data_IF_514978574830
#
_entry.id   IF_514978574830
#
_cell.length_a   1.000
_cell.length_b   1.000
_cell.length_c   1.000
_cell.angle_alpha   90.00
_cell.angle_beta   90.00
_cell.angle_gamma   90.00
#
_symmetry.space_group_name_H-M   'P 1'
#
loop_
_entity.id
_entity.type
_entity.pdbx_description
1 polymer ?
#
# COMPACT_ATOMS: atom_id res chain seq x y z
N UNK A 1 28.30 -16.24 39.52
CA UNK A 1 29.32 -17.21 38.83
C UNK A 1 30.02 -17.71 40.03
N UNK A 2 29.38 -18.69 40.84
CA UNK A 2 29.80 -19.96 41.18
C UNK A 2 28.75 -20.82 42.07
N UNK A 3 27.52 -20.29 42.15
CA UNK A 3 26.56 -21.51 42.89
C UNK A 3 25.85 -22.29 42.10
N UNK A 4 26.39 -22.12 40.85
CA UNK A 4 25.91 -23.00 39.42
C UNK A 4 26.39 -24.67 39.55
N UNK A 5 27.85 -24.48 40.27
CA UNK A 5 28.94 -25.49 39.83
C UNK A 5 28.76 -26.77 40.44
N UNK A 6 27.13 -26.58 41.57
CA UNK A 6 27.14 -28.17 42.84
C UNK A 6 26.05 -28.92 42.41
N UNK A 7 25.63 -28.32 41.25
CA UNK A 7 24.61 -29.56 40.98
C UNK A 7 24.92 -30.37 39.92
N UNK A 8 25.91 -30.25 39.47
CA UNK A 8 26.42 -30.73 38.14
C UNK A 8 27.43 -32.27 38.42
N UNK A 9 27.13 -32.40 40.05
CA UNK A 9 28.72 -33.67 40.14
C UNK A 9 27.56 -34.45 41.19
N UNK A 10 26.78 -35.66 40.97
CA UNK A 10 26.46 -36.53 41.75
C UNK A 10 24.65 -37.00 41.49
N UNK A 11 24.58 -38.11 40.55
CA UNK A 11 23.40 -38.44 40.34
C UNK A 11 22.47 -38.55 39.10
N UNK A 12 23.05 -38.98 37.88
CA UNK A 12 21.90 -40.16 37.73
C UNK A 12 22.46 -41.45 36.36
N UNK A 13 22.33 -42.73 36.65
CA UNK A 13 22.73 -43.55 35.85
C UNK A 13 22.02 -43.14 34.55
N UNK A 14 22.08 -43.75 33.27
CA UNK A 14 21.68 -43.01 31.77
C UNK A 14 20.59 -44.28 31.64
N UNK A 15 18.95 -44.20 32.50
CA UNK A 15 18.28 -44.75 31.87
C UNK A 15 17.40 -44.68 31.00
N UNK A 16 17.40 -44.88 30.01
CA UNK A 16 16.89 -44.73 28.39
C UNK A 16 15.26 -44.03 28.74
N UNK A 17 14.60 -43.57 29.34
CA UNK A 17 13.85 -42.73 29.59
C UNK A 17 14.39 -41.29 30.12
N UNK A 18 15.63 -41.20 30.74
CA UNK A 18 16.13 -39.81 30.98
C UNK A 18 16.73 -39.05 29.09
N UNK A 19 16.98 -39.85 28.80
CA UNK A 19 17.35 -39.47 27.06
C UNK A 19 16.12 -38.86 26.41
N UNK A 20 15.37 -39.52 26.73
CA UNK A 20 13.92 -39.12 25.73
C UNK A 20 13.38 -37.53 26.67
N UNK A 21 13.83 -37.16 27.34
CA UNK A 21 12.82 -36.57 27.93
C UNK A 21 14.17 -34.91 27.97
N UNK A 22 15.45 -35.36 27.87
CA UNK A 22 16.02 -34.52 27.61
C UNK A 22 16.11 -33.94 26.00
N UNK A 23 15.53 -34.81 25.16
CA UNK A 23 15.80 -34.84 23.74
C UNK A 23 14.49 -34.42 23.21
N UNK A 24 13.08 -34.85 24.22
CA UNK A 24 11.77 -33.84 24.03
C UNK A 24 12.13 -32.73 24.37
N UNK A 25 12.55 -32.48 25.32
CA UNK A 25 13.04 -30.81 26.50
C UNK A 25 13.80 -29.97 25.17
N UNK A 26 14.84 -30.41 24.40
CA UNK A 26 15.50 -29.70 23.63
C UNK A 26 14.65 -29.44 22.09
N UNK A 27 14.48 -30.32 21.50
CA UNK A 27 12.86 -30.66 20.71
C UNK A 27 12.08 -29.06 20.43
N UNK A 28 11.61 -28.96 22.02
CA UNK A 28 10.40 -28.06 22.15
C UNK A 28 11.09 -26.58 22.33
N UNK A 29 12.42 -26.44 22.82
CA UNK A 29 13.33 -25.56 23.12
C UNK A 29 13.58 -25.03 21.58
N UNK A 30 13.82 -25.83 20.61
CA UNK A 30 14.15 -25.21 19.55
C UNK A 30 13.28 -24.89 18.47
N UNK A 31 11.67 -25.84 18.51
CA UNK A 31 11.15 -24.78 17.84
C UNK A 31 10.22 -23.80 18.68
N UNK A 32 10.49 -23.51 19.38
CA UNK A 32 10.35 -22.28 20.27
C UNK A 32 11.03 -21.24 19.46
N UNK A 33 12.36 -21.73 19.60
CA UNK A 33 13.22 -21.01 18.92
C UNK A 33 13.40 -20.34 17.97
N UNK A 34 12.91 -20.91 16.90
CA UNK A 34 12.60 -21.63 15.64
C UNK A 34 11.00 -20.45 15.35
N UNK A 35 10.29 -20.61 15.96
CA UNK A 35 8.42 -20.26 15.79
C UNK A 35 9.32 -18.48 16.21
N UNK A 36 9.81 -18.18 17.53
CA UNK A 36 9.93 -16.85 17.97
C UNK A 36 11.04 -16.56 16.84
N UNK A 37 12.06 -16.67 16.10
CA UNK A 37 12.91 -16.20 14.79
C UNK A 37 11.69 -16.03 13.78
N UNK A 38 11.18 -16.64 13.72
CA UNK A 38 9.95 -16.90 12.01
C UNK A 38 9.09 -15.10 12.79
N UNK A 39 9.22 -15.10 14.04
CA UNK A 39 8.13 -13.27 14.54
C UNK A 39 8.83 -12.53 14.25
N UNK A 40 10.48 -11.99 14.02
CA UNK A 40 10.86 -11.09 14.16
C UNK A 40 11.75 -11.21 12.57
N UNK A 41 11.06 -11.48 11.69
CA UNK A 41 11.70 -11.13 9.85
C UNK A 41 10.40 -10.31 9.66
N UNK A 42 9.92 -9.04 10.37
CA UNK A 42 9.11 -8.08 10.39
C UNK A 42 10.50 -7.25 9.31
N UNK A 43 10.11 -7.10 8.08
CA UNK A 43 10.95 -6.05 7.47
C UNK A 43 11.14 -4.50 8.17
N UNK A 44 12.61 -4.13 8.20
CA UNK A 44 12.93 -2.94 8.61
C UNK A 44 12.06 -2.11 8.01
N UNK A 45 10.44 -1.23 8.63
CA UNK A 45 10.08 -0.73 7.44
C UNK A 45 10.56 0.70 8.41
N UNK A 46 11.29 1.32 7.39
CA UNK A 46 11.21 2.87 7.54
C UNK A 46 10.27 3.37 7.19
N UNK A 47 9.37 4.25 8.49
CA UNK A 47 8.43 4.83 9.08
C UNK A 47 8.92 6.29 8.42
N UNK A 48 7.93 6.88 7.03
CA UNK A 48 8.09 8.32 7.41
C UNK A 48 6.81 9.32 7.73
N UNK A 49 6.71 10.32 8.29
CA UNK A 49 5.15 10.62 8.67
C UNK A 49 4.69 11.85 7.86
N UNK A 50 3.58 11.56 7.02
CA UNK A 50 2.78 12.50 6.18
C UNK A 50 1.97 13.17 7.41
N UNK A 51 1.84 14.73 7.01
CA UNK A 51 1.33 15.56 7.77
C UNK A 51 0.87 16.50 6.79
N UNK A 52 -0.67 16.84 6.47
CA UNK A 52 -1.16 17.69 6.14
C UNK A 52 -2.42 18.87 7.19
N UNK A 53 -2.87 19.97 6.68
CA UNK A 53 -4.13 20.66 6.95
C UNK A 53 -5.58 20.28 6.86
N UNK A 54 -5.93 20.22 7.54
CA UNK A 54 -7.39 19.50 7.38
C UNK A 54 -8.44 20.30 8.14
N UNK A 55 -9.67 20.71 7.87
CA UNK A 55 -10.17 21.68 8.14
C UNK A 55 -11.41 20.86 9.19
N UNK A 56 -11.96 20.89 10.08
CA UNK A 56 -12.73 20.64 11.59
C UNK A 56 -13.38 19.45 11.03
N UNK A 57 -14.56 20.14 10.14
CA UNK A 57 -15.94 19.26 9.98
C UNK A 57 -15.64 18.14 9.18
N UNK A 58 -14.20 18.37 8.09
CA UNK A 58 -13.94 17.36 6.80
C UNK A 58 -13.45 16.48 7.73
N UNK A 59 -12.33 16.40 8.54
CA UNK A 59 -12.22 15.45 9.64
C UNK A 59 -13.17 14.80 10.47
N UNK A 60 -13.74 15.26 10.99
CA UNK A 60 -15.01 15.05 11.87
C UNK A 60 -15.49 13.52 11.17
N UNK A 61 -15.91 14.24 9.40
CA UNK A 61 -16.88 13.56 8.78
C UNK A 61 -16.08 12.44 8.35
N UNK A 62 -15.23 12.52 8.11
CA UNK A 62 -13.77 11.23 7.84
C UNK A 62 -13.49 10.30 8.75
N UNK A 63 -13.43 10.92 10.10
CA UNK A 63 -13.17 10.01 11.44
C UNK A 63 -14.67 8.94 11.55
N UNK A 64 -15.99 9.40 11.13
CA UNK A 64 -17.07 8.89 11.59
C UNK A 64 -17.09 7.70 10.36
N UNK A 65 -16.80 7.70 9.19
CA UNK A 65 -16.69 7.36 8.15
C UNK A 65 -16.32 5.80 8.27
N UNK A 66 -14.80 6.52 8.71
CA UNK A 66 -13.20 5.72 9.00
C UNK A 66 -13.91 4.58 9.89
N UNK A 67 -14.39 4.89 11.11
CA UNK A 67 -14.87 4.56 12.22
C UNK A 67 -16.09 3.57 11.93
N UNK A 68 -16.95 3.57 11.44
CA UNK A 68 -18.11 2.54 10.83
C UNK A 68 -17.62 1.76 9.81
N UNK A 69 -16.33 1.67 9.27
CA UNK A 69 -15.84 0.71 8.26
C UNK A 69 -14.91 0.07 9.54
N UNK A 70 -14.42 0.36 10.57
CA UNK A 70 -13.44 -0.19 11.22
C UNK A 70 -11.95 -0.10 11.26
N UNK A 71 -11.80 1.17 10.28
CA UNK A 71 -10.81 1.32 10.31
C UNK A 71 -9.81 3.19 10.99
N UNK A 72 -9.02 2.93 11.31
CA UNK A 72 -8.42 3.97 11.67
C UNK A 72 -8.59 5.16 11.00
N UNK A 73 -8.28 6.39 10.75
CA UNK A 73 -8.07 7.61 9.63
C UNK A 73 -6.48 7.51 9.12
N UNK A 74 -5.36 6.97 10.05
CA UNK A 74 -3.89 6.41 9.55
C UNK A 74 -4.11 5.33 8.71
N UNK A 75 -5.13 4.21 8.61
CA UNK A 75 -4.79 3.32 7.74
C UNK A 75 -5.35 3.56 6.55
N UNK A 76 -6.68 4.31 6.54
CA UNK A 76 -7.74 4.68 5.68
C UNK A 76 -6.31 5.56 4.38
N UNK A 77 -5.53 6.52 5.46
CA UNK A 77 -4.28 7.88 4.37
C UNK A 77 -3.14 6.55 4.03
N UNK A 78 -3.64 5.25 4.52
CA UNK A 78 -1.92 4.50 4.43
C UNK A 78 -2.47 3.48 3.27
N UNK A 79 -4.16 3.28 2.79
CA UNK A 79 -4.65 2.35 1.78
C UNK A 79 -4.47 3.25 0.73
N UNK A 80 -5.24 4.94 0.78
CA UNK A 80 -5.18 5.46 -0.12
C UNK A 80 -3.81 5.65 -1.09
N UNK A 81 -2.65 6.29 -0.34
CA UNK A 81 -1.24 6.17 -0.77
C UNK A 81 -1.04 4.92 -1.93
N UNK A 82 -1.47 3.74 -1.08
CA UNK A 82 -1.45 2.41 -1.61
C UNK A 82 -1.88 2.44 -3.08
N UNK A 83 -3.22 2.86 -3.06
CA UNK A 83 -3.81 2.68 -4.50
C UNK A 83 -3.80 3.67 -5.58
N UNK A 84 -2.98 4.75 -4.60
CA UNK A 84 -2.57 5.98 -6.36
C UNK A 84 -1.52 5.43 -6.82
N UNK A 85 -0.51 4.58 -5.94
CA UNK A 85 1.03 3.76 -6.32
C UNK A 85 0.39 2.66 -7.09
N UNK A 86 -0.92 1.96 -6.92
CA UNK A 86 -0.81 1.27 -7.99
C UNK A 86 -1.99 1.17 -9.43
N UNK A 87 -2.45 2.22 -9.16
CA UNK A 87 -3.18 2.67 -10.36
C UNK A 87 -2.34 3.95 -10.90
N UNK A 88 -1.04 4.12 -10.64
CA UNK A 88 -0.48 4.88 -10.90
C UNK A 88 -1.51 6.71 -11.31
N UNK A 89 -2.75 6.85 -10.80
CA UNK A 89 -3.32 8.04 -10.66
C UNK A 89 -4.48 7.89 -9.28
N UNK A 90 -5.05 8.56 -9.24
CA UNK A 90 -5.67 8.89 -8.31
C UNK A 90 -6.84 7.72 -8.52
N UNK A 91 -7.18 7.42 -7.39
CA UNK A 91 -8.17 5.92 -7.81
C UNK A 91 -9.50 6.51 -7.67
N UNK A 92 -9.73 7.72 -8.24
CA UNK A 92 -11.57 7.82 -8.21
C UNK A 92 -11.41 8.84 -9.49
N UNK A 93 -12.74 9.10 -10.11
CA UNK A 93 -12.89 9.59 -11.10
C UNK A 93 -12.76 11.11 -10.49
N UNK A 94 -11.46 11.67 -11.03
CA UNK A 94 -11.77 13.31 -11.00
C UNK A 94 -12.66 13.99 -11.85
N UNK A 95 -13.68 14.31 -11.33
CA UNK A 95 -14.48 15.25 -12.12
C UNK A 95 -14.53 16.97 -11.80
N UNK A 96 -14.21 17.47 -12.23
CA UNK A 96 -14.46 19.05 -12.20
C UNK A 96 -15.89 19.68 -12.49
N UNK A 97 -16.37 20.43 -11.51
CA UNK A 97 -17.72 20.42 -11.76
C UNK A 97 -18.41 21.03 -13.05
N UNK A 98 -17.16 22.04 -13.97
CA UNK A 98 -17.26 22.76 -14.93
C UNK A 98 -16.33 22.57 -15.91
N UNK A 99 -16.00 22.24 -16.87
CA UNK A 99 -14.76 22.15 -18.10
C UNK A 99 -13.76 23.31 -17.65
N UNK A 100 -12.32 22.88 -18.11
CA UNK A 100 -11.82 23.79 -17.90
C UNK A 100 -12.34 25.12 -18.82
N UNK A 101 -11.54 25.90 -19.00
CA UNK A 101 -12.02 27.15 -20.13
C UNK A 101 -11.42 26.72 -20.89
N UNK A 102 -10.34 26.42 -21.87
CA UNK A 102 -9.66 25.85 -22.62
C UNK A 102 -10.98 25.05 -23.49
N UNK A 103 -11.28 23.89 -22.68
CA UNK A 103 -12.73 23.12 -22.98
C UNK A 103 -14.34 23.43 -23.59
N UNK A 104 -14.28 24.25 -22.18
CA UNK A 104 -15.35 25.34 -22.40
C UNK A 104 -15.22 26.61 -23.82
N UNK A 105 -14.20 26.89 -24.17
CA UNK A 105 -13.70 27.50 -25.28
C UNK A 105 -13.86 26.68 -26.65
N UNK A 106 -13.55 25.39 -26.66
CA UNK A 106 -13.27 24.70 -27.86
C UNK A 106 -14.59 24.18 -28.06
N UNK A 107 -15.37 23.93 -27.24
CA UNK A 107 -17.27 23.92 -27.19
C UNK A 107 -17.48 24.74 -27.93
N UNK A 108 -17.79 25.84 -27.66
CA UNK A 108 -18.30 26.91 -27.62
C UNK A 108 -17.63 27.52 -29.15
N UNK A 109 -16.75 27.29 -29.44
CA UNK A 109 -15.79 27.18 -31.41
C UNK A 109 -16.48 26.54 -32.10
N UNK A 110 -16.87 25.20 -32.15
CA UNK A 110 -17.65 24.21 -32.40
C UNK A 110 -19.02 24.33 -32.64
N UNK A 111 -19.89 24.98 -31.70
CA UNK A 111 -21.06 25.74 -31.48
C UNK A 111 -21.18 26.83 -32.61
N UNK A 112 -20.19 27.66 -32.45
CA UNK A 112 -20.12 28.58 -33.32
C UNK A 112 -19.99 28.36 -34.93
N UNK A 113 -19.85 27.32 -35.16
CA UNK A 113 -19.60 26.39 -36.44
C UNK A 113 -18.19 27.23 -36.93
N UNK A 114 -17.13 27.30 -36.39
CA UNK A 114 -15.63 27.56 -36.51
C UNK A 114 -14.52 26.03 -36.74
N UNK A 115 -15.20 24.75 -36.49
CA UNK A 115 -14.71 23.97 -36.52
C UNK A 115 -14.04 22.93 -37.67
N UNK A 116 -12.83 22.56 -37.44
CA UNK A 116 -12.76 22.44 -38.74
C UNK A 116 -13.57 20.82 -39.48
N UNK A 117 -13.50 20.83 -40.28
CA UNK A 117 -14.54 19.94 -41.37
C UNK A 117 -12.93 18.68 -42.03
N UNK A 118 -13.12 17.77 -41.90
CA UNK A 118 -12.19 17.07 -43.31
C UNK A 118 -13.08 16.00 -44.18
N UNK A 119 -13.35 16.33 -45.54
CA UNK A 119 -13.71 15.67 -46.40
C UNK A 119 -14.10 14.17 -46.75
N UNK A 120 -12.80 13.10 -45.86
CA UNK A 120 -12.57 11.90 -45.81
C UNK A 120 -12.11 11.79 -44.33
N UNK A 121 -12.59 10.58 -43.63
CA UNK A 121 -11.93 9.88 -43.08
C UNK A 121 -10.15 10.10 -42.43
N UNK A 122 -9.70 9.69 -43.69
CA UNK A 122 -8.40 9.49 -44.01
C UNK A 122 -7.36 11.07 -44.14
N UNK A 123 -8.61 12.07 -44.82
CA UNK A 123 -8.09 14.04 -44.62
C UNK A 123 -7.91 14.00 -43.10
N UNK A 124 -8.79 13.50 -41.99
CA UNK A 124 -8.78 14.29 -40.75
C UNK A 124 -7.84 13.40 -40.04
N UNK A 125 -7.26 12.14 -40.62
CA UNK A 125 -6.24 11.33 -39.37
C UNK A 125 -4.89 12.24 -40.20
N UNK A 126 -5.05 12.62 -41.37
CA UNK A 126 -3.38 12.92 -41.87
C UNK A 126 -3.16 14.76 -41.12
N UNK A 127 -4.59 15.42 -40.97
CA UNK A 127 -4.14 16.55 -40.33
C UNK A 127 -4.33 16.62 -38.74
N UNK A 128 -4.57 15.50 -38.34
CA UNK A 128 -4.02 15.06 -36.45
C UNK A 128 -2.81 14.63 -36.28
N UNK A 129 -2.07 14.04 -37.48
CA UNK A 129 -0.83 13.28 -37.41
C UNK A 129 0.20 13.97 -37.17
N UNK A 130 0.38 15.23 -38.08
CA UNK A 130 1.18 15.93 -38.18
C UNK A 130 2.64 16.35 -37.49
N UNK A 131 1.70 16.16 -35.63
CA UNK A 131 2.99 16.27 -34.56
C UNK A 131 3.38 14.71 -34.07
N UNK A 132 3.08 13.97 -34.24
CA UNK A 132 3.33 12.66 -33.21
C UNK A 132 2.90 11.22 -33.70
N UNK A 133 2.80 10.64 -35.03
CA UNK A 133 2.54 9.43 -34.95
C UNK A 133 3.94 8.84 -36.56
N UNK A 134 5.20 9.27 -35.93
CA UNK A 134 5.99 8.26 -37.03
C UNK A 134 6.40 7.42 -35.80
N UNK A 135 6.06 6.05 -35.26
CA UNK A 135 6.41 4.98 -34.87
C UNK A 135 6.00 3.87 -34.83
N UNK A 136 5.33 2.80 -35.96
CA UNK A 136 5.11 1.71 -36.23
C UNK A 136 6.23 1.08 -37.33
#
# INVERSE_FOLDING_TARGET
>A
MKLLKLIWVERTKPTRAGLYFTRLLCAFILLYDYVLHCMQIGTNMRTEMLSTRIDHDTKAAFTSICDEMGLSTSQAIKLFAKAVINHGGIPFELRVAQPNEVTAAAMKELVEGKGHKAESVDAMLNDLTEGKAKNV
#
